data_IF_441904042254
#
_entry.id   IF_441904042254
#
_cell.length_a   1.000
_cell.length_b   1.000
_cell.length_c   1.000
_cell.angle_alpha   90.00
_cell.angle_beta   90.00
_cell.angle_gamma   90.00
#
_symmetry.space_group_name_H-M   'P 1'
#
loop_
_entity.id
_entity.type
_entity.pdbx_description
1 polymer ?
#
# COMPACT_ATOMS: atom_id res chain seq x y z
N UNK A 1 -9.19 -8.27 14.31
CA UNK A 1 -9.71 -9.11 13.64
C UNK A 1 -8.72 -9.31 12.12
N UNK A 2 -8.21 -10.17 11.70
CA UNK A 2 -7.54 -10.19 10.51
C UNK A 2 -8.59 -11.44 9.23
N UNK A 3 -8.48 -10.94 8.57
CA UNK A 3 -10.03 -11.11 7.50
C UNK A 3 -9.43 -12.23 6.54
N UNK A 4 -8.02 -12.57 6.02
CA UNK A 4 -7.97 -13.60 4.80
C UNK A 4 -7.64 -12.47 3.43
N UNK A 5 -8.19 -11.01 3.48
CA UNK A 5 -8.34 -10.72 1.65
C UNK A 5 -6.64 -10.20 1.58
N UNK A 6 -5.50 -10.43 2.63
CA UNK A 6 -4.16 -9.85 2.10
C UNK A 6 -4.06 -9.64 0.56
N UNK A 7 -4.12 -10.88 0.06
CA UNK A 7 -4.04 -10.68 -1.70
C UNK A 7 -5.05 -10.10 -2.61
N UNK A 8 -6.05 -9.92 -2.42
CA UNK A 8 -7.32 -9.25 -2.97
C UNK A 8 -7.51 -7.91 -2.25
N UNK A 9 -6.82 -7.32 -1.41
CA UNK A 9 -6.46 -6.13 -1.06
C UNK A 9 -5.25 -5.51 -1.63
N UNK A 10 -4.04 -6.18 -1.65
CA UNK A 10 -3.01 -5.80 -3.00
C UNK A 10 -3.14 -5.62 -4.29
N UNK A 11 -3.84 -6.63 -4.88
CA UNK A 11 -4.13 -6.47 -6.04
C UNK A 11 -5.31 -4.99 -6.59
N UNK A 12 -6.58 -5.12 -5.71
CA UNK A 12 -7.06 -3.59 -5.25
C UNK A 12 -6.52 -2.41 -5.58
N UNK A 13 -5.56 -2.20 -4.34
CA UNK A 13 -4.74 -0.76 -4.22
C UNK A 13 -4.07 -0.55 -5.63
N UNK A 14 -3.46 -1.57 -6.10
CA UNK A 14 -2.64 -1.67 -7.60
C UNK A 14 -3.10 -0.82 -8.58
N UNK A 15 -4.27 -1.81 -8.29
CA UNK A 15 -5.53 -0.92 -9.86
C UNK A 15 -5.77 0.17 -9.60
N UNK A 16 -6.32 0.46 -8.39
CA UNK A 16 -6.95 1.92 -8.25
C UNK A 16 -5.53 2.82 -8.22
N UNK A 17 -4.33 2.80 -7.92
CA UNK A 17 -3.29 3.39 -8.05
C UNK A 17 -3.26 3.97 -9.84
N UNK A 18 -3.15 3.05 -10.04
CA UNK A 18 -2.96 2.98 -11.89
C UNK A 18 -4.04 3.32 -12.43
N UNK A 19 -5.48 3.63 -12.57
CA UNK A 19 -6.50 4.46 -12.62
C UNK A 19 -6.48 5.72 -12.56
N UNK A 20 -5.87 5.97 -10.76
CA UNK A 20 -5.98 7.80 -10.42
C UNK A 20 -4.16 8.01 -10.81
N UNK A 21 -3.43 6.95 -11.99
CA UNK A 21 -2.24 7.78 -12.50
C UNK A 21 -1.31 8.44 -11.08
N UNK A 22 -1.55 7.70 -9.86
CA UNK A 22 -0.78 8.47 -8.62
C UNK A 22 0.54 7.99 -9.11
N UNK A 23 1.07 8.76 -8.37
CA UNK A 23 2.72 9.42 -8.44
C UNK A 23 3.16 7.86 -7.82
N UNK A 24 4.36 7.00 -8.15
CA UNK A 24 4.54 6.10 -7.92
C UNK A 24 5.94 6.27 -6.99
N UNK A 25 6.68 7.05 -7.24
CA UNK A 25 7.93 7.54 -6.61
C UNK A 25 7.58 8.97 -6.08
N UNK A 26 7.16 8.95 -4.38
CA UNK A 26 6.98 10.18 -3.80
C UNK A 26 8.19 10.45 -2.90
N UNK A 27 8.86 12.09 -2.91
CA UNK A 27 9.67 12.27 -1.82
C UNK A 27 9.48 11.59 -0.28
N UNK A 28 10.07 10.91 0.40
CA UNK A 28 9.75 11.16 1.99
C UNK A 28 9.22 12.04 2.65
N UNK A 29 9.79 13.27 2.70
CA UNK A 29 9.93 14.47 3.19
C UNK A 29 8.54 15.13 2.90
N UNK A 30 8.39 15.07 1.38
CA UNK A 30 7.44 15.60 0.97
C UNK A 30 6.10 14.86 1.28
N UNK A 31 5.87 13.47 1.16
CA UNK A 31 4.90 12.41 1.92
C UNK A 31 4.57 12.43 2.83
N UNK A 32 5.55 12.56 4.19
CA UNK A 32 5.67 12.82 5.37
C UNK A 32 4.80 13.79 6.05
N UNK A 33 4.73 15.02 4.96
CA UNK A 33 4.19 16.18 4.90
C UNK A 33 2.45 16.42 4.12
N UNK A 34 2.61 15.97 3.20
CA UNK A 34 1.52 16.40 2.63
C UNK A 34 0.38 15.34 2.38
N UNK A 35 1.05 14.03 2.47
CA UNK A 35 0.14 13.10 2.18
C UNK A 35 -0.49 12.45 3.65
N UNK A 36 -2.14 12.59 3.38
CA UNK A 36 -2.81 11.95 5.05
C UNK A 36 -2.62 10.13 4.76
N UNK A 37 -1.98 9.22 4.07
CA UNK A 37 -1.33 8.00 3.85
C UNK A 37 -0.21 7.96 3.12
N UNK A 38 0.70 6.92 3.83
CA UNK A 38 1.90 6.45 3.40
C UNK A 38 1.59 6.14 1.77
N UNK A 39 2.60 6.47 1.21
CA UNK A 39 2.91 5.68 -0.63
C UNK A 39 2.12 4.56 -0.54
N UNK A 40 2.13 3.92 -1.69
CA UNK A 40 1.52 2.55 -2.06
C UNK A 40 2.65 1.71 -1.89
N UNK A 41 4.10 1.83 -1.99
CA UNK A 41 5.03 0.87 -2.15
C UNK A 41 4.92 0.23 -0.17
N UNK A 42 5.05 1.35 0.60
CA UNK A 42 4.88 0.98 2.00
C UNK A 42 3.72 0.26 2.46
N UNK A 43 2.33 0.54 1.78
CA UNK A 43 1.31 -0.22 1.91
C UNK A 43 1.28 -1.20 1.71
N UNK A 44 1.80 -1.76 0.51
CA UNK A 44 1.94 -3.05 0.47
C UNK A 44 3.25 -3.83 1.06
N UNK A 45 4.39 -3.61 1.17
CA UNK A 45 4.92 -4.20 2.22
C UNK A 45 4.72 -4.67 3.58
N UNK A 46 3.49 -3.65 3.95
CA UNK A 46 2.70 -3.59 5.18
C UNK A 46 2.20 -4.76 5.31
N UNK A 47 1.03 -5.39 3.74
CA UNK A 47 0.10 -6.13 3.93
C UNK A 47 1.28 -7.40 3.72
N UNK A 48 2.12 -7.37 2.67
CA UNK A 48 3.45 -8.77 2.70
C UNK A 48 3.44 -9.46 3.84
N UNK A 49 4.31 -8.30 5.05
CA UNK A 49 4.82 -8.47 6.69
C UNK A 49 3.61 -9.37 6.89
N UNK A 50 1.95 -8.88 6.98
CA UNK A 50 1.41 -9.16 7.56
C UNK A 50 0.25 -11.11 7.20
N UNK A 51 1.12 -11.16 5.91
CA UNK A 51 1.08 -12.33 5.40
C UNK A 51 1.86 -13.33 5.48
N UNK A 52 3.05 -12.95 5.57
CA UNK A 52 4.44 -13.53 6.20
C UNK A 52 4.39 -14.11 7.40
N UNK A 53 3.69 -13.47 8.42
CA UNK A 53 3.84 -13.66 9.98
C UNK A 53 2.80 -14.67 10.06
N UNK A 54 1.78 -15.44 8.99
CA UNK A 54 1.12 -16.47 9.37
C UNK A 54 1.07 -17.63 8.62
N UNK A 55 2.43 -17.41 8.29
CA UNK A 55 2.94 -19.13 7.69
C UNK A 55 4.28 -19.03 8.70
#
# INVERSE_FOLDING_TARGET
KKLGYGSALRAGLVKLQEENLSAMNTDPWYSAYHYSHPPLVERLAAIDAADKKEE
#
